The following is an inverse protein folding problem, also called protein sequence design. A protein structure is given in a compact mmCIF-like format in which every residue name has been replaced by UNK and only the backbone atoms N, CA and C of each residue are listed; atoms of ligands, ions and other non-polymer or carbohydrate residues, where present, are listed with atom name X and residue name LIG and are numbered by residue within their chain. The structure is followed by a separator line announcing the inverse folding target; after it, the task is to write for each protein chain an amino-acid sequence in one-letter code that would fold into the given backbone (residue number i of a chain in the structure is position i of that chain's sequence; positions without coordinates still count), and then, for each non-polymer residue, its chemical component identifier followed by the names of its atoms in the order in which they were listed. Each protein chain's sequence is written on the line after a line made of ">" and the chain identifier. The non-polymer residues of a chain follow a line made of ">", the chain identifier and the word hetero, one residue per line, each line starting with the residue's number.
data_IF_152978905950
#
_entry.id   IF_152978905950
#
_cell.length_a   1.000
_cell.length_b   1.000
_cell.length_c   1.000
_cell.angle_alpha   90.00
_cell.angle_beta   90.00
_cell.angle_gamma   90.00
#
_symmetry.space_group_name_H-M   'P 1'
#
loop_
_entity.id
_entity.type
_entity.pdbx_description
1 polymer ?
#
# COMPACT_ATOMS: atom_id res chain seq x y z
N UNK A 1 -1.63 -9.21 10.86
CA UNK A 1 -0.83 -7.87 10.22
C UNK A 1 -1.04 -7.27 12.29
N UNK A 2 0.22 -6.50 12.64
CA UNK A 2 0.31 -6.59 14.12
C UNK A 2 0.16 -5.02 14.27
N UNK A 3 0.34 -4.14 13.11
CA UNK A 3 1.11 -2.47 13.20
C UNK A 3 0.95 -2.24 12.21
N UNK A 4 0.46 -0.99 11.31
CA UNK A 4 0.89 -0.16 10.65
C UNK A 4 2.11 1.23 10.72
N UNK A 5 2.65 1.69 9.54
CA UNK A 5 2.99 2.47 9.43
C UNK A 5 2.63 3.51 8.54
N UNK A 6 1.89 4.68 9.00
CA UNK A 6 1.68 5.83 7.78
C UNK A 6 2.35 6.88 7.00
N UNK A 7 2.97 6.51 6.07
CA UNK A 7 3.61 7.33 4.81
C UNK A 7 3.27 8.83 4.98
N UNK A 8 3.88 9.98 5.63
CA UNK A 8 3.01 10.97 5.91
C UNK A 8 3.42 11.39 4.34
N UNK A 9 2.65 12.33 3.73
CA UNK A 9 2.51 13.36 2.02
C UNK A 9 3.25 14.16 1.77
N UNK A 10 4.38 14.16 2.84
CA UNK A 10 4.84 15.02 2.99
C UNK A 10 6.45 14.33 2.30
N UNK A 11 6.65 12.50 2.71
CA UNK A 11 7.53 11.71 2.80
C UNK A 11 7.13 11.25 1.15
N UNK A 12 7.03 11.78 0.21
CA UNK A 12 6.94 11.42 -1.08
C UNK A 12 8.00 10.15 -1.90
N UNK A 13 7.92 8.83 -1.07
CA UNK A 13 8.67 7.73 -1.90
C UNK A 13 8.24 7.38 -3.19
N UNK A 14 7.15 7.77 -3.75
CA UNK A 14 7.09 7.96 -4.94
C UNK A 14 7.40 9.31 -6.07
N UNK A 15 8.37 8.65 -7.14
CA UNK A 15 8.58 9.64 -8.06
C UNK A 15 7.49 10.00 -8.92
N UNK A 16 7.60 11.14 -9.74
CA UNK A 16 6.58 11.48 -10.69
C UNK A 16 6.31 10.72 -11.94
N UNK A 17 6.99 9.31 -11.98
CA UNK A 17 7.15 8.54 -13.21
C UNK A 17 6.28 6.75 -12.23
N UNK A 18 5.93 7.12 -11.11
CA UNK A 18 5.54 6.08 -9.67
C UNK A 18 6.95 5.05 -9.81
N UNK A 19 7.81 5.77 -9.37
CA UNK A 19 9.05 4.71 -9.30
C UNK A 19 9.52 5.39 -7.72
N UNK A 20 9.46 3.79 -6.92
CA UNK A 20 9.16 3.94 -5.78
C UNK A 20 11.04 4.43 -5.01
N UNK A 21 11.56 5.47 -4.83
CA UNK A 21 12.40 5.63 -3.83
C UNK A 21 12.78 5.33 -2.76
N UNK A 22 13.65 4.06 -2.90
CA UNK A 22 14.28 2.72 -2.27
C UNK A 22 15.20 3.42 -1.11
N UNK A 23 16.01 3.98 -1.13
CA UNK A 23 16.61 4.69 0.17
C UNK A 23 16.04 5.86 0.66
N UNK A 24 15.23 6.15 0.69
CA UNK A 24 13.97 6.87 1.27
C UNK A 24 13.13 6.45 1.89
N UNK A 25 12.68 5.11 1.65
CA UNK A 25 11.76 4.65 2.22
C UNK A 25 12.82 2.80 3.42
N UNK A 26 13.79 2.69 2.63
CA UNK A 26 15.09 2.01 3.77
C UNK A 26 14.79 3.15 4.92
N UNK A 27 15.51 4.22 4.46
CA UNK A 27 15.49 5.33 5.73
C UNK A 27 14.26 5.74 6.63
N UNK A 28 12.99 5.18 6.20
CA UNK A 28 11.70 5.39 6.73
C UNK A 28 11.57 4.10 7.83
N UNK A 29 11.56 2.68 7.34
CA UNK A 29 11.25 1.66 7.77
C UNK A 29 12.35 1.48 8.73
N UNK A 30 14.03 1.48 7.99
CA UNK A 30 15.27 1.15 9.15
C UNK A 30 14.85 -0.54 9.30
N UNK A 31 15.18 -0.61 10.65
CA UNK A 31 15.27 -2.42 11.25
C UNK A 31 13.75 -2.79 11.11
N UNK A 32 12.81 -2.04 11.03
CA UNK A 32 11.04 -2.49 10.74
C UNK A 32 10.90 -3.16 9.16
N UNK A 33 11.50 -2.71 8.38
CA UNK A 33 11.43 -3.28 6.93
C UNK A 33 11.48 -4.42 7.16
N UNK A 34 12.21 -5.58 7.58
CA UNK A 34 12.24 -6.94 7.51
C UNK A 34 10.70 -7.71 8.00
N UNK A 35 9.56 -6.72 8.66
CA UNK A 35 8.76 -7.11 9.16
C UNK A 35 7.63 -6.50 8.55
N UNK A 36 7.51 -5.85 7.27
CA UNK A 36 6.80 -5.38 6.69
C UNK A 36 5.82 -6.70 5.63
N UNK A 37 4.88 -6.82 5.63
CA UNK A 37 4.30 -7.93 4.71
C UNK A 37 3.12 -7.64 3.61
N UNK A 38 3.23 -5.98 3.55
CA UNK A 38 2.59 -5.62 2.48
C UNK A 38 2.19 -4.05 2.52
N UNK A 39 1.19 -3.25 2.18
CA UNK A 39 1.10 -1.69 1.82
C UNK A 39 -0.82 -1.68 1.71
N UNK A 40 -0.76 -0.42 2.47
CA UNK A 40 -1.84 0.09 2.25
C UNK A 40 -1.72 1.58 1.66
N UNK A 41 -3.07 1.66 0.96
CA UNK A 41 -3.82 2.47 0.12
C UNK A 41 -5.02 3.37 0.74
N UNK A 42 -5.30 4.63 1.54
CA UNK A 42 -6.47 5.15 1.02
C UNK A 42 -6.98 6.04 0.38
N UNK A 43 -7.62 6.10 -0.18
CA UNK A 43 -8.81 6.87 -0.91
C UNK A 43 -10.18 7.32 -0.55
N UNK A 44 -10.30 9.13 -0.14
CA UNK A 44 -11.55 9.43 -0.49
C UNK A 44 -12.75 9.49 -1.38
N UNK A 45 -14.24 8.55 -1.76
CA UNK A 45 -14.68 8.96 -2.51
C UNK A 45 -14.23 8.44 -3.72
N UNK A 46 -13.23 6.95 -3.82
CA UNK A 46 -12.69 5.99 -4.79
C UNK A 46 -13.16 5.07 -4.60
N UNK A 47 -13.22 4.11 -5.87
CA UNK A 47 -13.13 2.77 -5.94
C UNK A 47 -12.00 1.46 -5.03
N UNK A 48 -12.97 0.45 -4.37
CA UNK A 48 -11.37 -0.56 -4.16
C UNK A 48 -10.65 -0.73 -5.07
N UNK A 49 -10.80 -0.94 -6.63
CA UNK A 49 -10.04 -1.70 -7.82
C UNK A 49 -8.35 -0.57 -7.79
N UNK A 50 -7.71 -1.65 -7.63
CA UNK A 50 -5.97 -1.15 -8.12
C UNK A 50 -6.05 -0.09 -9.55
N UNK A 51 -5.75 0.19 -9.03
CA UNK A 51 -4.96 1.37 -10.96
C UNK A 51 -3.89 1.14 -11.27
N UNK A 52 -3.75 1.03 -12.26
CA UNK A 52 -2.17 0.77 -13.24
C UNK A 52 -1.32 0.96 -12.13
N UNK A 53 -0.93 2.65 -11.22
CA UNK A 53 -0.09 2.91 -10.81
C UNK A 53 -0.16 2.11 -9.15
N UNK A 54 -1.14 1.58 -8.94
CA UNK A 54 -1.30 0.56 -7.99
C UNK A 54 -0.25 -0.60 -7.85
N UNK A 55 -0.78 -1.05 -8.82
CA UNK A 55 -0.17 -2.61 -9.52
C UNK A 55 1.38 -2.43 -10.01
N UNK A 56 1.99 -1.28 -10.04
CA UNK A 56 3.19 -0.95 -10.24
C UNK A 56 3.96 -1.29 -9.04
N UNK A 57 3.15 -0.13 -8.21
CA UNK A 57 4.03 -0.20 -6.86
C UNK A 57 3.92 -1.42 -6.11
N UNK A 58 2.58 -2.44 -6.40
CA UNK A 58 2.65 -4.08 -5.59
C UNK A 58 4.01 -4.66 -6.02
N UNK A 59 4.07 -4.38 -7.21
CA UNK A 59 5.25 -4.99 -7.76
C UNK A 59 6.66 -4.55 -7.39
N UNK A 60 6.96 -3.06 -7.40
CA UNK A 60 7.99 -2.28 -6.47
C UNK A 60 8.39 -2.91 -5.79
N UNK A 61 7.06 -2.50 -4.18
CA UNK A 61 7.54 -2.99 -2.90
C UNK A 61 7.64 -4.57 -2.93
N UNK A 62 6.97 -5.54 -3.51
CA UNK A 62 7.32 -6.68 -3.66
C UNK A 62 8.61 -7.48 -3.37
N UNK A 63 9.42 -6.49 -4.42
CA UNK A 63 10.48 -6.83 -4.72
C UNK A 63 11.58 -6.51 -3.88
N UNK A 64 11.10 -5.11 -3.03
CA UNK A 64 12.29 -4.25 -2.12
C UNK A 64 11.75 -4.79 -0.97
N UNK A 65 10.77 -6.19 -0.55
CA UNK A 65 10.59 -6.20 0.87
C UNK A 65 10.88 -7.76 0.29
N UNK A 66 10.88 -8.36 -0.20
CA UNK A 66 11.29 -9.97 -0.63
C UNK A 66 12.65 -10.22 0.58
N UNK A 67 12.17 -10.91 1.28
CA UNK A 67 13.07 -11.43 2.27
C UNK A 67 12.61 -13.14 2.62
N UNK A 68 13.33 -13.96 3.53
CA UNK A 68 13.01 -14.86 3.72
C UNK A 68 11.31 -15.40 4.26
N UNK A 69 10.65 -14.59 5.04
CA UNK A 69 9.80 -14.15 5.53
C UNK A 69 8.36 -14.21 5.02
N UNK A 70 8.88 -13.81 3.53
CA UNK A 70 7.54 -12.74 2.87
C UNK A 70 7.93 -13.14 1.43
N UNK A 71 7.85 -14.52 1.19
CA UNK A 71 7.44 -14.78 -0.71
C UNK A 71 6.61 -13.97 -1.22
N UNK A 72 7.04 -13.80 -2.55
CA UNK A 72 6.09 -13.20 -3.52
C UNK A 72 4.55 -13.66 -3.48
N UNK A 73 4.11 -14.45 -2.99
CA UNK A 73 2.32 -14.76 -3.20
C UNK A 73 2.16 -14.46 -2.21
N UNK A 74 2.51 -14.04 -0.86
CA UNK A 74 1.99 -13.36 0.61
C UNK A 74 2.09 -12.04 0.86
N UNK A 75 2.72 -11.42 -0.08
CA UNK A 75 2.90 -9.72 0.24
C UNK A 75 1.25 -9.55 -0.65
N UNK A 76 1.03 -8.48 0.21
CA UNK A 76 -0.21 -7.91 0.28
C UNK A 76 -0.63 -6.42 -0.05
N UNK A 77 -1.79 -5.71 -0.79
CA UNK A 77 -2.16 -4.62 -0.87
C UNK A 77 -3.08 -4.53 -0.29
N UNK A 78 -3.30 -3.61 0.55
CA UNK A 78 -4.79 -3.02 1.44
C UNK A 78 -5.18 -1.86 0.62
N UNK A 79 -6.26 -1.84 0.07
CA UNK A 79 -6.93 -0.94 -0.71
C UNK A 79 -7.91 -0.27 0.60
N UNK A 80 -8.44 1.13 0.75
CA UNK A 80 -9.33 1.82 1.82
C UNK A 80 -10.06 2.65 1.23
N UNK A 81 -10.91 3.11 1.62
CA UNK A 81 -12.00 3.83 0.94
C UNK A 81 -12.84 4.68 2.04
N UNK A 82 -12.94 5.65 1.92
CA UNK A 82 -14.55 5.91 2.81
C UNK A 82 -15.19 6.94 1.80
N UNK A 83 -16.81 6.84 2.04
CA UNK A 83 -17.51 7.70 1.22
C UNK A 83 -18.55 8.37 2.37
N UNK A 84 -19.35 9.27 2.06
CA UNK A 84 -20.38 9.94 2.46
C UNK A 84 -21.48 10.15 2.26
N UNK A 85 -22.91 9.97 2.63
CA UNK A 85 -24.35 9.78 1.88
C UNK A 85 -23.78 11.60 1.56
N UNK A 86 -24.98 11.79 0.44
CA UNK A 86 -25.66 13.23 0.30
C UNK A 86 -26.47 13.75 1.40
N UNK A 87 -25.89 14.46 2.47
CA UNK A 87 -26.25 15.07 3.56
C UNK A 87 -25.63 15.42 4.77
N UNK A 88 -24.60 14.18 4.50
CA UNK A 88 -23.02 14.00 5.43
C UNK A 88 -23.62 12.66 6.38
N UNK A 89 -25.06 12.43 6.95
CA UNK A 89 -25.85 11.78 7.74
C UNK A 89 -25.13 10.24 8.00
N UNK A 90 -24.37 9.73 6.49
CA UNK A 90 -23.93 8.37 6.82
C UNK A 90 -22.18 7.90 6.14
N UNK A 91 -21.51 7.72 6.92
CA UNK A 91 -20.50 7.02 7.11
C UNK A 91 -20.18 5.97 6.47
N UNK A 92 -19.94 5.56 5.07
CA UNK A 92 -19.13 4.14 4.69
C UNK A 92 -17.48 3.96 4.78
N UNK A 93 -17.23 3.01 5.59
CA UNK A 93 -15.71 2.50 5.41
C UNK A 93 -15.75 1.15 4.46
N UNK A 94 -14.58 1.03 3.23
CA UNK A 94 -15.06 -0.37 3.08
C UNK A 94 -13.54 -0.70 2.73
N UNK A 95 -12.78 -2.11 2.71
CA UNK A 95 -11.69 -2.10 2.51
C UNK A 95 -11.49 -3.69 1.71
N UNK A 96 -10.33 -3.68 0.86
CA UNK A 96 -9.80 -5.26 0.61
C UNK A 96 -8.70 -5.00 0.60
N UNK A 97 -7.95 -6.54 0.76
CA UNK A 97 -7.01 -7.47 0.84
C UNK A 97 -6.44 -8.16 -0.92
N UNK A 98 -5.66 -7.61 -1.14
CA UNK A 98 -5.34 -8.24 -2.40
C UNK A 98 -4.11 -8.85 -2.45
N UNK A 99 -3.60 -9.78 -3.69
CA UNK A 99 -2.00 -10.34 -3.51
C UNK A 99 -1.95 -10.72 -4.99
N UNK A 100 -0.70 -10.74 -5.07
CA UNK A 100 -0.70 -10.33 -6.78
C UNK A 100 -0.32 -12.46 -6.74
N UNK A 101 -1.30 -12.82 -7.82
CA UNK A 101 -1.17 -14.36 -8.50
C UNK A 101 -0.40 -14.52 -9.58
N UNK A 102 0.56 -15.07 -9.92
CA UNK A 102 1.22 -15.12 -10.97
C UNK A 102 0.06 -16.09 -11.46
N UNK A 103 -0.31 -15.59 -12.78
CA UNK A 103 -1.08 -16.56 -13.90
C UNK A 103 -0.58 -17.51 -14.18
#
# INVERSE_FOLDING_TARGET
>A
IHSIIPCSPAINICGPRGTVDYERLKAMLRETGRHVVGWFRYRKNATLTPTFKDKILHKQFMSIFKNERCNDNYFVACMLNSSTTIGGGTHKFKHVFLHYKNG
#
